data_IF_917139283333
#
_entry.id   IF_917139283333
#
_cell.length_a   1.000
_cell.length_b   1.000
_cell.length_c   1.000
_cell.angle_alpha   90.00
_cell.angle_beta   90.00
_cell.angle_gamma   90.00
#
_symmetry.space_group_name_H-M   'P 1'
#
loop_
_entity.id
_entity.type
_entity.pdbx_description
1 polymer ?
#
# COMPACT_ATOMS: atom_id res chain seq x y z
N UNK A 1 40.93 25.52 10.98
CA UNK A 1 39.85 25.40 12.06
C UNK A 1 38.64 25.20 10.93
N UNK A 2 37.90 24.30 10.24
CA UNK A 2 38.15 22.68 10.65
C UNK A 2 36.97 22.59 10.12
N UNK A 3 36.96 21.56 9.04
CA UNK A 3 35.71 20.90 8.71
C UNK A 3 35.06 19.22 9.54
N UNK A 4 33.54 19.39 9.22
CA UNK A 4 33.07 18.42 9.61
C UNK A 4 31.98 18.52 8.88
N UNK A 5 32.35 17.22 8.09
CA UNK A 5 30.95 16.37 7.44
C UNK A 5 30.94 14.72 8.54
N UNK A 6 30.01 14.56 8.48
CA UNK A 6 29.75 12.61 9.09
C UNK A 6 28.47 12.76 10.09
N UNK A 7 27.40 12.44 10.33
CA UNK A 7 27.31 11.27 9.82
C UNK A 7 26.02 10.39 10.29
N UNK A 8 25.03 9.91 9.20
CA UNK A 8 24.16 8.80 9.81
C UNK A 8 24.30 7.59 10.38
N UNK A 9 24.19 7.27 12.08
CA UNK A 9 23.57 5.89 12.09
C UNK A 9 23.08 6.13 13.17
N UNK A 10 21.88 5.24 13.69
CA UNK A 10 21.18 4.98 14.91
C UNK A 10 21.08 3.50 15.16
N UNK A 11 22.04 2.57 15.63
CA UNK A 11 21.10 1.24 15.75
C UNK A 11 20.71 1.05 17.07
N UNK A 12 19.98 0.27 17.15
CA UNK A 12 20.11 -0.90 18.55
C UNK A 12 18.77 -1.27 18.82
N UNK A 13 17.56 -2.14 18.29
CA UNK A 13 16.31 -2.61 18.61
C UNK A 13 16.44 -3.82 18.87
N UNK A 14 17.75 -4.79 20.10
CA UNK A 14 17.63 -6.45 20.51
C UNK A 14 16.10 -6.68 20.77
N UNK A 15 15.50 -7.52 20.21
CA UNK A 15 14.59 -8.42 20.37
C UNK A 15 15.15 -9.29 21.59
N UNK A 16 14.74 -9.19 23.02
CA UNK A 16 14.70 -10.42 23.83
C UNK A 16 13.51 -11.20 24.07
N UNK A 17 13.88 -12.53 24.00
CA UNK A 17 13.08 -13.12 24.11
C UNK A 17 13.49 -13.83 25.58
N UNK A 18 12.82 -14.14 26.13
CA UNK A 18 13.28 -14.94 27.67
C UNK A 18 11.96 -15.53 28.18
N UNK A 19 12.02 -17.03 28.30
CA UNK A 19 11.58 -17.91 29.02
C UNK A 19 11.44 -18.47 30.18
N UNK A 20 10.59 -18.58 30.76
CA UNK A 20 10.66 -19.11 32.49
C UNK A 20 9.77 -18.36 33.53
N UNK A 21 8.74 -19.08 33.70
CA UNK A 21 8.30 -20.15 34.47
C UNK A 21 8.41 -19.70 35.83
N UNK A 22 7.52 -19.16 37.49
CA UNK A 22 6.85 -20.42 38.08
C UNK A 22 5.74 -19.17 39.23
N UNK A 23 4.89 -19.59 39.53
CA UNK A 23 4.04 -19.65 41.16
C UNK A 23 3.53 -17.48 41.53
N UNK A 24 2.70 -17.25 42.14
CA UNK A 24 1.78 -18.26 43.56
C UNK A 24 0.54 -18.08 43.23
N UNK A 25 -0.38 -18.41 43.50
CA UNK A 25 -1.64 -18.73 43.98
C UNK A 25 -2.58 -17.72 44.52
N UNK A 26 -3.53 -17.41 44.44
CA UNK A 26 -4.78 -17.28 45.02
C UNK A 26 -6.29 -17.54 44.39
N UNK A 27 -6.83 -18.28 45.41
CA UNK A 27 -8.29 -18.93 45.05
C UNK A 27 -9.20 -17.86 45.61
N UNK A 28 -10.44 -17.56 44.80
CA UNK A 28 -11.72 -17.83 45.22
C UNK A 28 -13.03 -18.43 44.26
N UNK A 29 -13.83 -19.24 44.57
CA UNK A 29 -14.99 -19.45 44.59
C UNK A 29 -16.65 -19.66 43.18
N UNK A 30 -16.56 -20.75 42.81
CA UNK A 30 -17.11 -21.04 41.71
C UNK A 30 -18.58 -20.84 41.96
N UNK A 31 -19.90 -20.84 41.06
CA UNK A 31 -20.79 -22.10 40.98
C UNK A 31 -21.27 -22.62 39.62
N UNK A 32 -20.38 -23.52 39.25
CA UNK A 32 -21.64 -24.30 38.68
C UNK A 32 -22.38 -24.18 37.03
N UNK A 33 -22.05 -24.68 36.53
CA UNK A 33 -23.12 -25.13 34.42
C UNK A 33 -22.45 -26.58 34.13
N UNK A 34 -22.88 -27.95 34.96
CA UNK A 34 -22.92 -29.35 34.35
C UNK A 34 -22.89 -29.32 33.21
N UNK A 35 -22.21 -30.15 32.60
CA UNK A 35 -22.11 -31.44 32.26
C UNK A 35 -21.22 -32.27 30.69
N UNK A 36 -20.85 -33.11 31.65
CA UNK A 36 -19.35 -33.84 31.10
C UNK A 36 -20.31 -34.63 29.80
N UNK A 37 -19.76 -34.49 28.25
CA UNK A 37 -19.45 -36.03 27.66
C UNK A 37 -18.61 -36.78 27.65
N UNK A 38 -18.29 -37.57 28.31
CA UNK A 38 -17.51 -38.62 28.51
C UNK A 38 -17.52 -39.22 27.36
N UNK A 39 -16.64 -39.16 26.09
CA UNK A 39 -16.98 -39.81 24.88
C UNK A 39 -16.00 -40.98 25.39
N UNK A 40 -15.71 -41.81 26.52
CA UNK A 40 -14.59 -42.86 26.69
C UNK A 40 -15.57 -43.78 25.40
N UNK A 41 -14.46 -43.59 24.48
CA UNK A 41 -13.66 -44.95 24.04
C UNK A 41 -12.72 -45.06 22.50
N UNK A 42 -11.72 -45.74 22.87
CA UNK A 42 -10.84 -45.75 21.83
C UNK A 42 -9.75 -45.39 21.58
N UNK A 43 -8.74 -45.11 22.91
CA UNK A 43 -7.35 -44.86 22.86
C UNK A 43 -6.29 -46.08 22.02
N UNK A 44 -6.47 -45.94 20.30
CA UNK A 44 -5.82 -46.79 19.85
C UNK A 44 -5.69 -46.57 18.14
N UNK A 45 -5.84 -45.24 17.98
CA UNK A 45 -5.34 -44.88 16.33
C UNK A 45 -5.27 -43.73 16.11
N UNK A 46 -4.55 -43.01 17.03
CA UNK A 46 -4.37 -41.27 16.96
C UNK A 46 -2.91 -41.27 16.30
N UNK A 47 -2.35 -41.71 15.07
CA UNK A 47 -1.16 -42.26 14.07
C UNK A 47 -1.30 -42.32 12.82
N UNK A 48 -2.36 -42.58 12.67
CA UNK A 48 -2.73 -42.76 10.81
C UNK A 48 -3.45 -41.26 10.52
N UNK A 49 -2.85 -40.55 9.21
CA UNK A 49 -2.93 -39.68 8.59
C UNK A 49 -4.38 -40.37 7.86
N UNK A 50 -5.84 -39.87 8.63
CA UNK A 50 -7.14 -39.87 7.75
C UNK A 50 -7.14 -39.74 6.52
N UNK A 51 -7.40 -40.53 5.10
CA UNK A 51 -7.73 -40.68 4.18
C UNK A 51 -8.66 -40.64 4.33
N UNK A 52 -9.81 -39.07 3.63
CA UNK A 52 -10.97 -38.84 3.15
C UNK A 52 -11.51 -40.07 1.70
N UNK A 53 -12.32 -40.42 1.68
CA UNK A 53 -12.79 -40.96 0.43
C UNK A 53 -13.41 -39.79 -0.40
N UNK A 54 -13.38 -39.72 -1.93
CA UNK A 54 -13.70 -38.89 -3.19
C UNK A 54 -15.11 -38.26 -2.57
N UNK A 55 -16.09 -39.11 -2.49
CA UNK A 55 -17.44 -38.84 -1.87
C UNK A 55 -17.43 -38.28 -0.92
N UNK A 56 -16.64 -38.57 0.63
CA UNK A 56 -16.81 -37.83 1.77
C UNK A 56 -16.31 -36.41 1.54
N UNK A 57 -15.01 -35.91 0.82
CA UNK A 57 -14.35 -35.03 0.69
C UNK A 57 -15.64 -34.11 -0.27
N UNK A 58 -16.20 -34.28 -1.17
CA UNK A 58 -17.43 -33.89 -1.72
C UNK A 58 -18.93 -33.15 -1.30
N UNK A 59 -19.10 -33.65 -0.50
CA UNK A 59 -19.98 -33.60 0.96
C UNK A 59 -19.78 -32.30 1.79
N UNK A 60 -18.67 -32.57 2.42
CA UNK A 60 -17.70 -31.92 3.24
C UNK A 60 -17.86 -30.60 2.63
N UNK A 61 -17.35 -30.43 1.02
CA UNK A 61 -16.96 -29.19 0.62
C UNK A 61 -18.30 -28.42 0.35
N UNK A 62 -19.02 -29.35 -0.40
CA UNK A 62 -20.76 -28.80 -0.28
C UNK A 62 -21.30 -27.47 0.89
N UNK A 63 -21.49 -28.65 2.46
CA UNK A 63 -21.78 -28.51 3.21
C UNK A 63 -20.94 -27.19 3.55
N UNK A 64 -19.80 -27.10 3.59
CA UNK A 64 -18.77 -25.90 3.86
C UNK A 64 -19.28 -24.78 2.75
N UNK A 65 -19.32 -25.04 1.54
CA UNK A 65 -19.64 -23.60 0.86
C UNK A 65 -21.16 -23.12 1.20
N UNK A 66 -22.03 -23.52 1.95
CA UNK A 66 -23.27 -23.47 2.64
C UNK A 66 -22.71 -22.64 4.06
N UNK A 67 -22.39 -22.97 4.60
CA UNK A 67 -22.06 -23.18 5.99
C UNK A 67 -20.52 -23.46 6.68
N UNK A 68 -19.54 -21.82 6.77
CA UNK A 68 -17.87 -22.69 6.55
C UNK A 68 -17.96 -22.81 8.46
N UNK A 69 -19.23 -22.77 9.27
CA UNK A 69 -18.68 -23.03 10.50
C UNK A 69 -20.39 -23.73 11.16
N UNK A 70 -20.12 -25.16 11.47
CA UNK A 70 -20.97 -25.83 11.99
C UNK A 70 -21.37 -25.69 13.61
N UNK A 71 -22.71 -25.87 13.78
CA UNK A 71 -23.57 -26.35 15.22
C UNK A 71 -22.98 -27.85 15.40
N UNK A 72 -22.88 -27.70 16.69
CA UNK A 72 -22.71 -29.45 17.39
C UNK A 72 -23.49 -30.31 17.05
N UNK A 73 -24.81 -30.01 16.12
CA UNK A 73 -26.18 -30.71 16.25
C UNK A 73 -25.86 -31.27 14.52
N UNK A 74 -25.83 -30.10 13.55
CA UNK A 74 -24.81 -30.05 12.35
C UNK A 74 -23.72 -31.14 12.61
N UNK A 75 -22.51 -30.50 13.18
CA UNK A 75 -21.42 -31.55 13.01
C UNK A 75 -21.80 -33.09 13.51
N UNK A 76 -22.35 -33.36 14.27
CA UNK A 76 -23.18 -34.83 14.83
C UNK A 76 -23.65 -35.67 13.60
N UNK A 77 -24.87 -34.77 13.20
CA UNK A 77 -25.67 -35.28 11.83
C UNK A 77 -24.59 -35.58 10.58
N UNK A 78 -24.06 -34.50 10.07
CA UNK A 78 -22.60 -34.56 9.26
C UNK A 78 -21.67 -35.87 9.63
N UNK A 79 -21.03 -35.92 10.60
CA UNK A 79 -20.09 -36.84 11.40
C UNK A 79 -21.02 -38.38 11.11
N UNK A 80 -22.45 -38.63 11.74
CA UNK A 80 -23.23 -40.13 10.84
C UNK A 80 -23.31 -40.21 9.91
N UNK A 81 -23.68 -39.38 8.89
CA UNK A 81 -23.82 -39.17 7.44
C UNK A 81 -22.82 -39.70 6.57
N UNK A 82 -21.67 -39.49 7.31
CA UNK A 82 -20.43 -39.64 6.37
C UNK A 82 -19.24 -40.89 7.15
N UNK A 83 -20.02 -41.52 8.01
CA UNK A 83 -19.31 -42.57 8.75
C UNK A 83 -18.36 -41.98 9.53
N UNK A 84 -17.92 -40.96 9.77
CA UNK A 84 -17.01 -39.93 10.89
C UNK A 84 -16.80 -39.84 11.71
N UNK A 85 -16.12 -39.99 12.54
CA UNK A 85 -15.72 -39.26 13.96
C UNK A 85 -16.29 -38.04 13.65
N UNK A 86 -17.07 -37.37 14.86
CA UNK A 86 -17.58 -35.78 15.20
C UNK A 86 -15.81 -34.72 15.11
N UNK A 87 -15.34 -35.47 15.60
CA UNK A 87 -13.69 -34.62 16.14
C UNK A 87 -12.80 -35.01 14.52
N UNK A 88 -13.13 -35.54 13.45
CA UNK A 88 -12.65 -35.61 12.22
C UNK A 88 -12.93 -34.72 11.42
N UNK A 89 -14.27 -34.45 11.39
CA UNK A 89 -15.48 -33.30 10.92
C UNK A 89 -14.98 -31.59 11.23
N UNK A 90 -14.46 -32.17 13.07
CA UNK A 90 -14.73 -30.63 12.97
C UNK A 90 -12.69 -30.61 12.96
N UNK A 91 -11.55 -31.10 12.60
CA UNK A 91 -10.71 -30.83 11.99
C UNK A 91 -10.45 -30.65 10.92
N UNK A 92 -11.40 -30.91 9.35
CA UNK A 92 -11.17 -30.96 8.93
C UNK A 92 -12.23 -29.36 8.33
N UNK A 93 -12.89 -28.98 8.77
CA UNK A 93 -13.69 -27.76 9.00
C UNK A 93 -12.56 -26.53 9.83
N UNK A 94 -12.21 -26.96 10.64
CA UNK A 94 -10.78 -26.27 11.13
C UNK A 94 -9.89 -25.85 9.81
N UNK A 95 -9.36 -26.87 9.65
CA UNK A 95 -8.32 -27.00 8.54
C UNK A 95 -8.80 -26.14 6.88
N UNK A 96 -9.76 -26.60 7.29
CA UNK A 96 -10.42 -25.62 5.86
C UNK A 96 -10.51 -24.15 5.92
N UNK A 97 -10.92 -23.74 6.60
CA UNK A 97 -10.92 -22.72 7.62
C UNK A 97 -9.52 -21.96 7.47
N UNK A 98 -8.66 -22.51 7.79
CA UNK A 98 -7.18 -21.92 8.05
C UNK A 98 -6.57 -21.96 6.45
N UNK A 99 -6.69 -23.19 5.46
CA UNK A 99 -6.05 -22.93 4.39
C UNK A 99 -7.01 -21.49 3.21
N UNK A 100 -8.29 -21.61 3.66
CA UNK A 100 -8.89 -19.84 2.77
C UNK A 100 -8.17 -18.82 3.39
N UNK A 101 -8.28 -19.09 4.88
CA UNK A 101 -7.39 -17.95 5.69
C UNK A 101 -5.90 -17.72 4.66
N UNK A 102 -5.25 -18.69 4.78
CA UNK A 102 -4.15 -18.38 4.51
C UNK A 102 -4.00 -17.91 3.28
N UNK A 103 -4.57 -18.45 2.24
CA UNK A 103 -4.85 -17.93 0.50
C UNK A 103 -5.10 -16.51 0.85
N UNK A 104 -6.13 -15.77 1.28
CA UNK A 104 -6.28 -14.67 0.92
C UNK A 104 -5.94 -14.10 1.48
N UNK A 105 -4.61 -14.06 3.10
CA UNK A 105 -3.42 -13.63 3.39
C UNK A 105 -2.35 -13.34 2.22
N UNK A 106 -2.19 -14.61 1.84
CA UNK A 106 -1.41 -14.50 0.12
C UNK A 106 -1.38 -13.60 -0.40
N UNK A 107 -2.78 -13.25 -0.71
CA UNK A 107 -3.94 -12.50 -2.27
C UNK A 107 -3.43 -10.91 -1.63
N UNK A 108 -3.67 -10.71 -0.39
CA UNK A 108 -3.87 -9.89 0.23
C UNK A 108 -2.30 -9.11 0.21
N UNK A 109 -1.51 -9.84 0.74
CA UNK A 109 0.45 -9.27 0.71
C UNK A 109 0.91 -9.02 -0.49
N UNK A 110 0.17 -9.74 -1.34
CA UNK A 110 0.87 -9.45 -3.13
C UNK A 110 0.03 -8.35 -3.94
N UNK A 111 -1.67 -8.03 -2.92
CA UNK A 111 -2.23 -6.09 -3.28
C UNK A 111 -1.32 -5.51 -2.75
N UNK A 112 -1.07 -5.29 -0.96
CA UNK A 112 -0.44 -4.42 -1.14
C UNK A 112 1.01 -4.33 -1.26
N UNK A 113 1.51 -5.05 -1.64
CA UNK A 113 2.71 -4.72 -2.43
C UNK A 113 3.07 -4.39 -3.28
N UNK A 114 2.00 -4.51 -4.46
CA UNK A 114 1.80 -3.87 -5.94
C UNK A 114 1.50 -2.37 -5.34
N UNK A 115 0.40 -2.17 -4.50
CA UNK A 115 0.09 -0.81 -3.95
C UNK A 115 1.17 0.25 -3.68
N UNK A 116 2.15 -0.20 -2.87
CA UNK A 116 3.35 0.43 -2.53
C UNK A 116 4.06 0.43 -3.19
N UNK A 117 4.22 -0.08 -4.31
CA UNK A 117 5.18 -0.04 -5.21
C UNK A 117 4.86 0.92 -6.15
N UNK A 118 3.71 0.92 -6.63
CA UNK A 118 2.95 2.15 -7.49
C UNK A 118 2.82 3.39 -6.41
N UNK A 119 2.48 3.78 -5.65
CA UNK A 119 2.68 4.94 -4.57
C UNK A 119 4.10 5.29 -4.56
N UNK A 120 4.74 4.56 -4.74
CA UNK A 120 6.06 4.87 -4.31
C UNK A 120 6.64 5.59 -5.73
N UNK A 121 6.22 4.83 -7.11
CA UNK A 121 6.89 5.29 -8.12
C UNK A 121 5.82 7.05 -8.50
N UNK A 122 4.70 6.59 -8.13
CA UNK A 122 3.90 7.85 -8.43
C UNK A 122 4.43 9.12 -7.50
N UNK A 123 5.12 8.54 -6.48
CA UNK A 123 5.09 9.83 -5.22
C UNK A 123 7.06 10.39 -5.94
N UNK A 124 7.73 9.34 -6.46
CA UNK A 124 9.20 9.56 -7.25
C UNK A 124 9.00 10.48 -8.14
N UNK A 125 7.52 9.96 -9.04
CA UNK A 125 7.61 11.12 -10.10
C UNK A 125 6.70 12.56 -9.71
N UNK A 126 6.00 12.50 -9.04
CA UNK A 126 5.49 13.95 -8.33
C UNK A 126 6.70 14.94 -7.72
N UNK A 127 7.67 14.40 -7.07
CA UNK A 127 9.10 14.37 -6.42
C UNK A 127 9.95 15.30 -7.81
N UNK A 128 10.09 14.61 -8.57
CA UNK A 128 10.55 15.14 -9.95
C UNK A 128 9.65 16.13 -10.63
N UNK A 129 8.47 16.04 -10.90
CA UNK A 129 7.76 17.07 -10.88
C UNK A 129 7.52 18.59 -10.44
N UNK A 130 7.78 17.89 -9.24
CA UNK A 130 7.73 19.47 -7.81
C UNK A 130 9.58 19.98 -8.15
N UNK A 131 10.23 19.29 -8.41
CA UNK A 131 11.80 19.92 -8.58
C UNK A 131 11.97 20.59 -9.81
N UNK A 132 11.48 19.86 -10.67
CA UNK A 132 11.58 20.61 -12.23
C UNK A 132 10.93 22.37 -12.41
N UNK A 133 9.70 21.94 -11.94
CA UNK A 133 8.62 23.25 -10.90
C UNK A 133 9.56 24.08 -10.14
N UNK A 134 9.96 24.12 -9.53
CA UNK A 134 10.97 24.81 -8.77
C UNK A 134 11.94 25.32 -9.21
N UNK A 135 12.84 24.65 -10.30
CA UNK A 135 14.25 25.06 -10.74
C UNK A 135 13.43 25.63 -11.71
N UNK A 136 12.09 26.12 -12.62
CA UNK A 136 12.00 26.74 -13.20
C UNK A 136 11.34 27.84 -12.80
N UNK A 137 10.92 28.13 -11.68
CA UNK A 137 10.09 29.28 -10.65
C UNK A 137 11.66 30.17 -10.27
N UNK A 138 12.86 29.20 -10.48
CA UNK A 138 13.83 29.73 -10.02
C UNK A 138 15.06 30.44 -10.61
N UNK A 139 14.56 30.38 -12.00
CA UNK A 139 14.91 30.47 -13.33
C UNK A 139 15.04 32.14 -13.37
N UNK A 140 15.92 33.16 -13.03
CA UNK A 140 15.55 34.46 -13.40
C UNK A 140 14.89 34.92 -14.83
N UNK A 141 15.88 34.08 -15.62
CA UNK A 141 16.16 34.43 -17.37
C UNK A 141 14.82 33.98 -17.90
N UNK A 142 13.98 33.33 -17.71
CA UNK A 142 12.74 32.44 -18.28
C UNK A 142 11.59 33.56 -17.97
N UNK A 143 11.80 34.15 -16.75
CA UNK A 143 10.66 35.41 -16.30
C UNK A 143 10.70 36.55 -16.54
N UNK A 144 11.97 36.66 -17.46
CA UNK A 144 12.36 38.43 -17.63
C UNK A 144 12.77 37.97 -19.08
N UNK A 145 12.67 36.85 -19.59
CA UNK A 145 12.93 36.46 -20.95
C UNK A 145 11.27 36.14 -21.81
N UNK A 146 10.45 36.09 -21.52
CA UNK A 146 8.67 36.36 -21.41
C UNK A 146 8.84 37.71 -21.82
N UNK A 147 9.02 37.68 -23.61
CA UNK A 147 7.94 39.15 -23.92
C UNK A 147 7.57 39.79 -23.39
N UNK A 148 7.01 41.08 -22.84
CA UNK A 148 5.76 41.46 -22.26
C UNK A 148 4.95 40.83 -23.09
N UNK A 149 3.64 40.21 -22.16
CA UNK A 149 2.04 39.88 -23.17
C UNK A 149 2.42 41.11 -23.87
N UNK A 150 1.50 41.37 -25.46
CA UNK A 150 0.65 42.35 -26.22
C UNK A 150 -0.39 42.68 -24.90
N UNK A 151 -0.26 43.58 -23.88
CA UNK A 151 -0.98 44.05 -23.13
C UNK A 151 -2.18 44.97 -23.50
N UNK A 152 -3.32 44.40 -24.05
CA UNK A 152 -4.62 45.17 -24.84
C UNK A 152 -4.92 46.36 -23.59
N UNK A 153 -4.19 48.20 -23.49
CA UNK A 153 -3.92 48.94 -22.23
C UNK A 153 -5.24 49.33 -22.94
N UNK A 154 -6.52 49.34 -21.67
CA UNK A 154 -7.54 49.58 -22.44
C UNK A 154 -7.76 50.97 -21.12
N UNK A 155 -7.92 51.96 -22.29
CA UNK A 155 -8.59 53.27 -21.33
C UNK A 155 -10.09 53.28 -20.89
N UNK A 156 -9.78 53.85 -19.00
CA UNK A 156 -10.70 53.65 -18.59
C UNK A 156 -11.89 54.91 -18.77
N UNK A 157 -11.52 55.66 -19.71
CA UNK A 157 -12.34 57.16 -20.02
C UNK A 157 -12.93 56.94 -21.07
N UNK A 158 -12.83 55.83 -21.76
CA UNK A 158 -13.41 55.89 -23.80
C UNK A 158 -13.55 54.38 -23.76
N UNK A 159 -13.09 53.64 -23.42
CA UNK A 159 -13.36 51.93 -23.54
C UNK A 159 -12.80 51.35 -24.78
N UNK A 160 -11.48 51.94 -25.36
CA UNK A 160 -11.12 51.64 -26.46
C UNK A 160 -9.78 51.36 -26.49
N UNK A 161 -9.80 50.01 -27.33
CA UNK A 161 -8.65 48.67 -26.89
C UNK A 161 -7.39 49.18 -28.23
N UNK A 162 -6.60 50.02 -28.06
CA UNK A 162 -5.42 50.39 -28.47
C UNK A 162 -3.62 49.10 -28.42
N UNK A 163 -3.49 49.06 -29.63
CA UNK A 163 -2.36 47.93 -29.75
C UNK A 163 -1.24 48.99 -29.93
N UNK A 164 0.06 48.48 -28.97
CA UNK A 164 1.09 49.90 -28.92
C UNK A 164 2.00 49.21 -29.91
N UNK A 165 2.59 50.26 -30.95
CA UNK A 165 3.18 49.87 -32.44
C UNK A 165 4.58 49.62 -31.73
N UNK A 166 5.29 48.25 -32.42
CA UNK A 166 6.40 47.79 -31.93
C UNK A 166 7.04 48.82 -32.44
N UNK A 167 8.38 48.88 -30.85
CA UNK A 167 9.54 50.01 -30.71
C UNK A 167 10.54 49.80 -31.79
N UNK A 168 10.49 50.99 -32.51
CA UNK A 168 12.05 50.50 -33.00
C UNK A 168 13.17 50.59 -32.71
N UNK A 169 13.68 49.39 -33.69
CA UNK A 169 15.15 48.63 -32.84
C UNK A 169 16.32 50.24 -33.01
N UNK A 170 17.10 50.63 -32.38
CA UNK A 170 18.08 51.52 -32.68
C UNK A 170 18.94 51.11 -33.82
N UNK A 171 18.95 51.57 -34.66
CA UNK A 171 19.42 51.81 -35.87
C UNK A 171 21.52 52.15 -35.57
N UNK A 172 22.12 51.32 -35.34
CA UNK A 172 23.51 51.32 -35.45
C UNK A 172 23.98 52.36 -36.66
N UNK A 173 24.08 53.45 -36.29
CA UNK A 173 24.39 54.33 -37.30
C UNK A 173 26.41 54.26 -37.46
N UNK A 174 26.57 53.69 -38.83
CA UNK A 174 27.26 53.38 -39.84
C UNK A 174 28.21 54.66 -40.21
N UNK A 175 28.78 55.41 -39.71
CA UNK A 175 29.73 56.63 -40.52
C UNK A 175 30.50 56.06 -41.55
N UNK A 176 29.60 56.14 -42.71
CA UNK A 176 30.59 55.99 -43.57
C UNK A 176 31.27 57.31 -44.32
N UNK A 177 32.57 57.56 -43.73
CA UNK A 177 33.39 58.60 -44.62
C UNK A 177 33.44 58.61 -46.09
N UNK A 178 32.88 59.34 -46.90
CA UNK A 178 33.10 59.91 -48.12
C UNK A 178 33.50 61.17 -48.38
N UNK A 179 35.27 61.65 -48.34
CA UNK A 179 35.53 63.00 -48.91
C UNK A 179 35.16 62.63 -50.85
N UNK A 180 34.93 63.67 -51.01
CA UNK A 180 34.98 64.38 -52.68
C UNK A 180 36.16 65.00 -52.77
N UNK A 181 36.93 65.11 -53.68
CA UNK A 181 38.13 65.20 -53.85
C UNK A 181 37.81 67.02 -54.41
N UNK A 182 39.27 67.59 -54.62
CA UNK A 182 40.16 68.34 -54.93
C UNK A 182 39.30 69.75 -55.30
N UNK A 183 40.01 71.09 -55.40
CA UNK A 183 40.68 71.93 -56.38
C UNK A 183 41.16 72.57 -56.10
N UNK A 184 42.81 73.22 -56.46
CA UNK A 184 43.86 74.00 -56.33
C UNK A 184 44.76 74.19 -55.62
#
# INVERSE_FOLDING_TARGET
YGDEDAGVSSPNSTVSSSTGKRSEREEDTDPQGSRGISDDEDGDNSRKKLRLSKDQSVILEETFKDHSTLNPKQKQALAKQLGLRARQVEVWFQNRRARTKLKQTEVDCEFLRRCCENLTEENRRLQKEVTELRALKLSPQFYMHMSPPTTLTMCPSCEHVSVPPPQPQAATSADHRSLPVNAW
#
